data_IF_790323013422
#
_entry.id   IF_790323013422
#
_cell.length_a   1.000
_cell.length_b   1.000
_cell.length_c   1.000
_cell.angle_alpha   90.00
_cell.angle_beta   90.00
_cell.angle_gamma   90.00
#
_symmetry.space_group_name_H-M   'P 1'
#
loop_
_entity.id
_entity.type
_entity.pdbx_description
1 polymer ?
#
# COMPACT_ATOMS: atom_id res chain seq x y z
N UNK A 1 10.40 22.02 -21.77
CA UNK A 1 10.49 20.81 -22.79
C UNK A 1 11.81 20.24 -22.43
N UNK A 2 11.24 18.74 -22.01
CA UNK A 2 12.24 17.94 -21.50
C UNK A 2 12.67 17.63 -22.87
N UNK A 3 14.36 17.71 -23.14
CA UNK A 3 15.46 17.84 -23.71
C UNK A 3 15.50 16.15 -23.71
N UNK A 4 15.29 15.63 -25.35
CA UNK A 4 14.97 13.88 -25.40
C UNK A 4 16.42 13.54 -25.19
N UNK A 5 17.09 13.31 -24.09
CA UNK A 5 18.34 12.73 -24.05
C UNK A 5 18.62 10.90 -25.11
N UNK A 6 18.48 10.93 -26.51
CA UNK A 6 18.65 10.06 -27.36
C UNK A 6 19.83 9.58 -26.87
N UNK A 7 21.07 9.69 -25.98
CA UNK A 7 22.12 8.64 -26.12
C UNK A 7 22.37 8.18 -24.29
N UNK A 8 21.51 8.74 -24.02
CA UNK A 8 21.71 8.27 -22.00
C UNK A 8 21.37 6.33 -22.45
N UNK A 9 21.65 5.99 -21.60
CA UNK A 9 21.44 4.72 -21.29
C UNK A 9 20.93 4.29 -20.22
N UNK A 10 19.53 4.30 -20.05
CA UNK A 10 18.31 4.44 -19.50
C UNK A 10 18.08 3.34 -18.47
N UNK A 11 17.59 2.84 -17.42
CA UNK A 11 17.43 1.21 -16.89
C UNK A 11 16.56 1.81 -16.14
N UNK A 12 15.28 1.58 -16.38
CA UNK A 12 14.44 0.70 -15.39
C UNK A 12 14.41 -0.23 -14.62
N UNK A 13 13.79 -0.77 -13.37
CA UNK A 13 13.55 -2.14 -13.09
C UNK A 13 13.32 -2.54 -11.64
N UNK A 14 11.98 -2.93 -11.36
CA UNK A 14 11.20 -2.82 -9.93
C UNK A 14 12.37 -3.84 -9.08
N UNK A 15 12.25 -3.32 -8.07
CA UNK A 15 12.68 -4.17 -6.89
C UNK A 15 12.93 -5.23 -6.81
N UNK A 16 11.69 -6.14 -6.75
CA UNK A 16 11.49 -7.90 -6.68
C UNK A 16 11.75 -8.16 -8.39
N UNK A 17 12.26 -7.81 -9.36
CA UNK A 17 12.54 -8.10 -10.76
C UNK A 17 14.20 -7.86 -10.59
N UNK A 18 14.81 -7.06 -10.33
CA UNK A 18 16.09 -7.19 -9.62
C UNK A 18 16.61 -8.23 -8.07
N UNK A 19 15.82 -8.55 -7.49
CA UNK A 19 15.80 -9.54 -6.69
C UNK A 19 15.74 -10.98 -7.03
N UNK A 20 14.85 -11.16 -7.82
CA UNK A 20 14.86 -12.40 -9.10
C UNK A 20 15.87 -12.52 -9.63
N UNK A 21 16.21 -11.70 -10.26
CA UNK A 21 17.74 -11.65 -11.46
C UNK A 21 19.04 -11.94 -10.28
N UNK A 22 19.12 -10.99 -9.00
CA UNK A 22 20.38 -11.42 -8.32
C UNK A 22 19.73 -13.39 -8.08
N UNK A 23 19.04 -13.67 -7.41
CA UNK A 23 18.95 -15.14 -7.42
C UNK A 23 18.88 -16.23 -8.64
N UNK A 24 18.24 -15.93 -9.91
CA UNK A 24 18.95 -16.45 -10.50
C UNK A 24 20.56 -16.62 -11.16
N UNK A 25 20.82 -15.74 -10.90
CA UNK A 25 22.55 -15.33 -11.32
C UNK A 25 23.43 -16.07 -10.31
N UNK A 26 22.53 -16.28 -9.07
CA UNK A 26 23.87 -17.02 -8.23
C UNK A 26 23.77 -18.12 -8.50
N UNK A 27 22.56 -18.98 -8.72
CA UNK A 27 22.15 -20.30 -8.86
C UNK A 27 23.04 -20.20 -10.33
N UNK A 28 22.96 -19.54 -11.11
CA UNK A 28 23.56 -19.88 -12.24
C UNK A 28 24.97 -19.61 -12.42
N UNK A 29 25.51 -19.65 -10.94
CA UNK A 29 27.29 -18.79 -11.44
C UNK A 29 27.44 -17.34 -12.18
N UNK A 30 26.47 -17.11 -13.19
CA UNK A 30 26.62 -15.52 -13.51
C UNK A 30 26.03 -13.66 -13.15
N UNK A 31 27.05 -13.98 -11.85
CA UNK A 31 26.69 -12.98 -11.05
C UNK A 31 27.29 -11.84 -11.27
N UNK A 32 28.56 -11.96 -11.96
CA UNK A 32 29.15 -10.65 -13.04
C UNK A 32 28.41 -10.38 -14.47
N UNK A 33 28.00 -10.90 -15.20
CA UNK A 33 27.10 -10.40 -16.33
C UNK A 33 25.58 -9.96 -15.33
N UNK A 34 25.73 -10.13 -14.43
CA UNK A 34 24.55 -9.85 -13.97
C UNK A 34 24.74 -8.01 -13.37
N UNK A 35 26.06 -7.94 -12.79
CA UNK A 35 26.62 -6.92 -12.40
C UNK A 35 26.49 -5.71 -13.81
N UNK A 36 27.28 -6.33 -14.35
CA UNK A 36 27.50 -5.93 -15.26
C UNK A 36 26.51 -4.60 -16.40
N UNK A 37 25.52 -5.82 -16.59
CA UNK A 37 23.85 -5.14 -16.77
C UNK A 37 23.32 -4.07 -16.26
N UNK A 38 23.75 -3.64 -15.03
CA UNK A 38 23.50 -2.87 -13.87
C UNK A 38 24.38 -1.21 -14.15
N UNK A 39 25.74 -1.91 -13.95
CA UNK A 39 26.70 -1.17 -13.93
C UNK A 39 27.60 -0.23 -14.95
N UNK A 40 26.82 -0.51 -16.29
CA UNK A 40 27.25 0.39 -17.61
C UNK A 40 26.14 1.15 -18.42
N UNK A 41 25.16 1.72 -16.79
CA UNK A 41 24.08 2.66 -17.48
C UNK A 41 24.19 3.80 -17.30
N UNK A 42 23.73 4.82 -17.45
CA UNK A 42 23.96 6.68 -17.39
C UNK A 42 22.47 6.60 -16.03
N UNK A 43 21.37 6.05 -16.36
CA UNK A 43 20.37 6.21 -15.47
C UNK A 43 19.93 4.95 -14.92
N UNK A 44 19.86 4.77 -13.71
CA UNK A 44 19.43 3.28 -12.95
C UNK A 44 18.35 4.19 -12.20
N UNK A 45 17.11 3.75 -12.81
CA UNK A 45 15.97 3.59 -12.04
C UNK A 45 15.37 2.34 -11.53
N UNK A 46 15.24 2.50 -10.07
CA UNK A 46 14.68 1.43 -9.08
C UNK A 46 13.07 1.41 -8.54
N UNK A 47 12.40 0.84 -8.46
CA UNK A 47 11.25 1.34 -8.41
C UNK A 47 10.99 0.06 -6.64
N UNK A 48 10.32 0.62 -6.38
CA UNK A 48 9.71 0.34 -4.63
C UNK A 48 11.02 -0.23 -3.81
N UNK A 49 11.90 0.26 -3.89
CA UNK A 49 13.01 -0.73 -2.89
C UNK A 49 12.78 -1.05 -1.79
N UNK A 50 11.52 -0.39 -0.95
CA UNK A 50 11.20 -1.22 0.32
C UNK A 50 11.16 -3.20 -0.14
N UNK A 51 10.72 -3.23 -0.92
CA UNK A 51 10.93 -5.05 -1.40
C UNK A 51 12.32 -5.36 -1.12
N UNK A 52 13.60 -4.52 -0.83
CA UNK A 52 14.86 -4.85 -0.86
C UNK A 52 14.95 -5.55 0.48
N UNK A 53 14.03 -5.33 1.65
CA UNK A 53 14.24 -5.42 3.24
C UNK A 53 14.12 -6.86 3.61
N UNK A 54 15.37 -7.48 4.32
CA UNK A 54 15.37 -8.86 4.51
C UNK A 54 16.32 -9.72 3.42
N UNK A 55 15.98 -9.40 2.38
CA UNK A 55 16.89 -9.74 1.86
C UNK A 55 18.63 -9.58 1.16
N UNK A 56 19.21 -10.15 2.22
CA UNK A 56 20.74 -9.81 2.55
C UNK A 56 21.96 -10.05 1.04
N UNK A 57 21.34 -10.88 0.98
CA UNK A 57 22.41 -11.51 -0.30
C UNK A 57 21.64 -10.30 -1.46
N UNK A 58 20.49 -9.69 -1.85
CA UNK A 58 20.26 -9.21 -2.92
C UNK A 58 20.41 -7.15 -2.47
N UNK A 59 20.74 -7.16 -0.94
CA UNK A 59 20.86 -5.36 -0.35
C UNK A 59 22.51 -5.64 -0.72
N UNK A 60 23.28 -6.84 -0.37
CA UNK A 60 24.79 -6.95 -1.21
C UNK A 60 25.34 -6.49 -2.52
N UNK A 61 24.36 -7.08 -3.63
CA UNK A 61 24.83 -6.78 -4.87
C UNK A 61 24.26 -5.09 -5.76
N UNK A 62 22.90 -4.58 -4.45
CA UNK A 62 22.70 -3.30 -5.31
C UNK A 62 23.48 -2.69 -4.61
N UNK A 63 24.11 -2.58 -3.04
CA UNK A 63 25.16 -1.83 -2.79
C UNK A 63 26.33 -1.70 -3.38
N UNK A 64 26.75 -3.12 -3.90
CA UNK A 64 27.81 -3.11 -4.67
C UNK A 64 27.43 -2.05 -6.55
N UNK A 65 26.41 -2.59 -7.04
CA UNK A 65 25.29 -1.30 -7.91
C UNK A 65 25.65 -0.15 -7.83
N UNK A 66 25.25 0.07 -6.82
CA UNK A 66 25.20 1.34 -6.11
C UNK A 66 26.61 2.58 -5.95
N UNK A 67 27.21 1.53 -5.82
CA UNK A 67 28.69 2.46 -5.46
C UNK A 67 29.17 2.79 -6.59
N UNK A 68 29.72 1.41 -7.74
CA UNK A 68 29.53 1.80 -9.07
C UNK A 68 29.33 2.77 -9.43
N UNK A 69 27.84 2.87 -9.42
CA UNK A 69 26.97 4.24 -10.32
C UNK A 69 27.41 5.36 -10.05
N UNK A 70 27.39 5.12 -8.12
CA UNK A 70 27.81 6.64 -8.05
C UNK A 70 29.02 7.04 -7.99
N UNK A 71 29.74 6.46 -7.72
CA UNK A 71 31.55 6.61 -7.82
C UNK A 71 31.56 7.03 -9.67
N UNK A 72 31.16 6.70 -10.35
CA UNK A 72 31.37 7.08 -11.71
C UNK A 72 30.42 8.17 -12.29
N UNK A 73 29.72 8.61 -11.44
CA UNK A 73 28.90 10.24 -11.12
C UNK A 73 27.70 10.08 -11.69
N UNK A 74 26.80 8.61 -12.02
CA UNK A 74 26.01 8.59 -12.70
C UNK A 74 24.64 8.41 -12.43
N UNK A 75 23.51 9.00 -12.88
CA UNK A 75 22.33 8.72 -11.99
C UNK A 75 21.30 7.69 -11.57
N UNK A 76 21.36 8.25 -10.40
CA UNK A 76 20.33 6.81 -9.63
C UNK A 76 19.06 7.20 -9.22
N UNK A 77 17.96 6.82 -9.49
CA UNK A 77 16.44 6.97 -9.03
C UNK A 77 16.00 5.95 -8.38
N UNK A 78 15.34 6.17 -7.26
CA UNK A 78 14.46 5.24 -6.64
C UNK A 78 13.17 6.18 -5.66
N UNK A 79 12.50 4.86 -6.03
CA UNK A 79 11.14 5.45 -4.93
C UNK A 79 11.25 4.22 -4.09
N UNK A 80 10.12 4.86 -3.14
CA UNK A 80 9.54 3.84 -2.03
C UNK A 80 8.20 4.56 -1.60
N UNK A 81 7.37 3.82 -1.01
CA UNK A 81 6.85 4.31 -0.12
C UNK A 81 6.36 4.30 1.22
N UNK A 82 7.93 4.35 1.82
CA UNK A 82 8.17 5.20 3.03
C UNK A 82 9.67 5.25 3.15
N UNK A 83 9.36 6.31 3.91
CA UNK A 83 10.74 7.08 4.03
C UNK A 83 12.06 6.18 4.13
N UNK A 84 13.60 6.26 3.88
CA UNK A 84 14.61 4.81 4.46
C UNK A 84 14.80 4.51 5.95
N UNK A 85 14.20 5.72 6.55
CA UNK A 85 14.49 5.42 7.99
C UNK A 85 13.53 4.04 8.69
N UNK A 86 12.61 4.37 7.89
CA UNK A 86 10.85 2.93 7.92
C UNK A 86 11.11 1.87 6.97
N UNK A 87 12.19 1.56 6.28
CA UNK A 87 12.07 0.29 5.58
C UNK A 87 12.76 -0.60 6.50
N UNK A 88 12.07 -2.12 6.80
CA UNK A 88 12.35 -2.88 8.06
C UNK A 88 13.72 -3.13 7.50
N UNK A 89 14.55 -4.03 8.26
CA UNK A 89 15.57 -4.74 7.69
C UNK A 89 16.53 -4.26 6.76
N UNK A 90 16.61 -3.48 6.46
CA UNK A 90 17.39 -2.34 5.77
C UNK A 90 18.75 -2.19 5.97
N UNK A 91 19.81 -2.70 5.51
CA UNK A 91 21.14 -2.43 5.94
C UNK A 91 21.65 -1.31 6.23
N UNK A 92 22.34 -0.89 7.40
CA UNK A 92 22.63 0.49 7.97
C UNK A 92 23.40 1.30 6.23
N UNK A 93 24.43 0.55 5.72
CA UNK A 93 25.11 0.85 4.88
C UNK A 93 23.82 1.45 3.26
N UNK A 94 23.23 0.99 3.33
CA UNK A 94 22.14 1.40 2.26
C UNK A 94 20.99 2.36 2.70
N UNK A 95 20.83 2.18 3.78
CA UNK A 95 20.11 3.08 4.68
C UNK A 95 20.80 5.15 4.39
N UNK A 96 21.77 5.11 5.06
CA UNK A 96 22.84 6.18 4.72
C UNK A 96 22.86 6.82 3.55
N UNK A 97 23.40 5.35 2.20
CA UNK A 97 23.32 6.01 0.93
C UNK A 97 21.88 6.86 0.20
N UNK A 98 20.96 5.95 0.38
CA UNK A 98 19.37 6.99 0.30
C UNK A 98 19.31 8.00 1.15
N UNK A 99 19.83 8.08 2.49
CA UNK A 99 19.36 9.45 3.14
C UNK A 99 20.85 10.70 2.81
N UNK A 100 21.84 10.15 2.04
CA UNK A 100 22.96 11.00 1.66
C UNK A 100 22.46 11.41 0.37
N UNK A 101 21.54 11.15 -0.43
CA UNK A 101 20.95 11.88 -1.56
C UNK A 101 19.72 12.84 -1.26
N UNK A 102 18.93 13.49 -2.28
CA UNK A 102 17.79 14.33 -2.40
C UNK A 102 16.56 13.05 -2.35
N UNK A 103 16.34 13.43 -0.74
CA UNK A 103 14.71 12.85 -0.77
C UNK A 103 13.73 14.33 -0.99
N UNK A 104 12.61 13.65 -1.78
CA UNK A 104 11.67 14.50 -2.36
C UNK A 104 10.10 13.44 -1.97
N UNK A 105 9.35 14.20 -1.30
CA UNK A 105 8.39 13.62 -1.04
C UNK A 105 7.36 13.93 -1.96
N UNK A 106 6.67 12.66 -2.02
CA UNK A 106 5.22 12.78 -3.01
C UNK A 106 3.88 12.87 -2.86
N UNK A 107 3.11 13.52 -2.43
CA UNK A 107 2.17 14.18 -1.47
C UNK A 107 0.58 13.88 -2.18
N UNK A 108 -0.67 13.43 -1.68
CA UNK A 108 -1.37 13.60 -2.65
C UNK A 108 -1.64 14.50 -3.00
N UNK A 109 -2.34 14.58 -4.55
CA UNK A 109 -2.60 15.82 -5.05
C UNK A 109 -3.50 16.55 -4.43
N UNK A 110 -3.80 17.80 -4.40
CA UNK A 110 -4.96 18.40 -3.78
C UNK A 110 -5.76 18.73 -5.59
N UNK A 111 -7.13 19.83 -5.01
CA UNK A 111 -8.12 19.92 -5.82
C UNK A 111 -7.80 20.28 -7.28
N UNK A 112 -6.63 21.39 -7.50
CA UNK A 112 -6.42 21.93 -8.80
C UNK A 112 -5.71 21.35 -9.35
N UNK A 113 -5.09 20.07 -8.82
CA UNK A 113 -3.47 19.04 -9.12
C UNK A 113 -4.80 17.97 -9.62
N UNK A 114 -5.78 17.79 -9.36
CA UNK A 114 -6.65 16.42 -9.55
C UNK A 114 -7.47 17.01 -10.73
N UNK A 115 -7.53 18.00 -11.05
CA UNK A 115 -8.41 18.65 -12.17
C UNK A 115 -7.41 18.68 -13.25
N UNK A 116 -6.49 18.57 -13.14
CA UNK A 116 -5.35 19.40 -14.02
C UNK A 116 -4.62 17.81 -14.54
N UNK A 117 -4.56 16.88 -13.46
CA UNK A 117 -4.27 15.67 -14.39
C UNK A 117 -5.72 14.88 -15.05
N UNK A 118 -6.81 14.75 -14.38
CA UNK A 118 -7.83 14.75 -15.94
C UNK A 118 -8.09 15.17 -16.86
N UNK A 119 -8.00 16.72 -17.11
CA UNK A 119 -7.96 17.54 -18.35
C UNK A 119 -6.44 16.91 -19.18
N UNK A 120 -5.52 16.75 -18.37
CA UNK A 120 -4.09 16.52 -19.20
C UNK A 120 -4.33 15.01 -19.73
N UNK A 121 -4.90 13.97 -18.87
CA UNK A 121 -4.86 12.27 -19.03
C UNK A 121 -6.42 12.08 -20.18
N UNK A 122 -7.30 12.90 -20.69
CA UNK A 122 -8.17 12.94 -20.61
C UNK A 122 -7.76 13.67 -22.95
N UNK A 123 -6.84 14.40 -22.54
CA UNK A 123 -5.88 15.12 -23.95
C UNK A 123 -5.78 13.70 -24.16
N UNK A 124 -4.32 12.93 -23.71
CA UNK A 124 -4.09 12.18 -24.29
C UNK A 124 -4.55 11.24 -24.56
N UNK A 125 -5.86 10.69 -23.84
CA UNK A 125 -6.57 10.00 -24.49
C UNK A 125 -7.84 10.43 -25.73
N UNK A 126 -7.25 11.50 -26.58
CA UNK A 126 -8.18 11.87 -27.03
C UNK A 126 -9.72 12.32 -26.44
N UNK A 127 -10.20 12.74 -25.27
CA UNK A 127 -11.53 12.44 -24.54
C UNK A 127 -11.08 13.43 -23.99
N UNK A 128 -12.56 14.49 -24.25
CA UNK A 128 -13.12 15.66 -23.23
C UNK A 128 -14.50 15.37 -22.28
N UNK A 129 -14.17 15.97 -21.63
CA UNK A 129 -15.81 15.78 -20.19
C UNK A 129 -15.98 16.93 -20.18
N UNK A 130 -17.28 17.55 -19.75
CA UNK A 130 -17.83 18.75 -18.96
C UNK A 130 -17.18 18.84 -17.43
N UNK A 131 -17.20 20.06 -17.24
CA UNK A 131 -16.06 20.21 -16.15
C UNK A 131 -16.96 19.79 -15.00
N UNK A 132 -18.13 19.79 -15.03
CA UNK A 132 -19.09 19.32 -14.08
C UNK A 132 -18.32 17.92 -13.48
N UNK A 133 -18.25 16.89 -14.53
CA UNK A 133 -18.29 15.87 -14.59
C UNK A 133 -16.38 15.63 -13.88
N UNK A 134 -15.78 16.48 -14.40
CA UNK A 134 -14.48 16.42 -13.70
C UNK A 134 -14.50 16.92 -12.37
N UNK A 135 -15.37 17.93 -12.15
CA UNK A 135 -15.41 18.26 -10.68
C UNK A 135 -16.21 17.54 -9.97
N UNK A 136 -16.42 16.92 -10.31
CA UNK A 136 -17.68 15.33 -9.55
C UNK A 136 -16.52 14.66 -9.54
N UNK A 137 -15.79 13.63 -10.31
CA UNK A 137 -14.57 12.72 -10.01
C UNK A 137 -14.03 13.60 -8.89
N UNK A 138 -13.11 14.72 -8.93
CA UNK A 138 -11.83 14.98 -8.30
C UNK A 138 -12.34 15.76 -6.75
N UNK A 139 -13.48 16.05 -6.62
CA UNK A 139 -13.93 15.69 -5.63
C UNK A 139 -14.57 14.83 -5.01
N UNK A 140 -14.72 13.77 -5.26
CA UNK A 140 -15.08 12.37 -4.53
C UNK A 140 -13.62 11.60 -4.58
N UNK A 141 -12.54 11.49 -5.22
CA UNK A 141 -11.41 10.81 -5.66
C UNK A 141 -10.20 11.60 -5.09
N UNK A 142 -10.03 11.56 -3.39
CA UNK A 142 -9.21 12.50 -3.19
C UNK A 142 -7.80 11.89 -2.95
N UNK A 143 -7.52 10.35 -2.67
CA UNK A 143 -6.13 10.11 -2.63
C UNK A 143 -5.28 8.90 -3.66
N UNK A 144 -5.90 8.93 -4.54
CA UNK A 144 -5.78 7.96 -5.35
C UNK A 144 -5.56 8.35 -7.04
N UNK A 145 -4.78 8.58 -7.36
CA UNK A 145 -4.15 9.06 -8.22
C UNK A 145 -4.80 7.92 -9.86
N UNK A 146 -4.52 6.95 -9.11
CA UNK A 146 -4.81 5.44 -10.16
C UNK A 146 -6.26 5.54 -10.43
N UNK A 147 -7.15 5.76 -8.97
CA UNK A 147 -8.33 5.94 -9.34
C UNK A 147 -9.32 6.86 -9.86
N UNK A 148 -8.49 8.24 -9.63
CA UNK A 148 -9.11 9.12 -10.94
C UNK A 148 -8.67 8.95 -12.43
N UNK A 149 -7.61 8.19 -12.70
CA UNK A 149 -7.52 7.80 -14.20
C UNK A 149 -8.40 6.23 -14.32
N UNK A 150 -8.81 5.77 -13.43
CA UNK A 150 -9.73 4.52 -13.68
C UNK A 150 -10.83 5.24 -13.88
N UNK A 151 -11.34 6.19 -13.01
CA UNK A 151 -12.95 6.94 -13.57
C UNK A 151 -12.85 7.88 -14.83
N UNK A 152 -11.89 8.12 -14.71
CA UNK A 152 -11.55 8.64 -16.45
C UNK A 152 -11.52 7.36 -17.66
N UNK A 153 -10.35 6.57 -17.25
CA UNK A 153 -10.94 5.27 -18.50
C UNK A 153 -12.50 4.68 -18.51
N UNK A 154 -13.33 4.78 -17.77
CA UNK A 154 -14.34 4.09 -17.87
C UNK A 154 -15.45 5.27 -18.68
N UNK A 155 -15.33 6.66 -18.34
CA UNK A 155 -15.85 7.71 -18.85
C UNK A 155 -15.62 7.26 -20.47
N UNK A 156 -14.23 7.15 -21.05
CA UNK A 156 -13.64 6.82 -22.44
C UNK A 156 -13.84 5.74 -22.81
N UNK A 157 -14.46 4.69 -22.04
CA UNK A 157 -14.81 3.31 -22.43
C UNK A 157 -16.02 3.85 -22.81
N UNK A 158 -17.12 4.17 -22.22
CA UNK A 158 -18.21 4.71 -22.49
C UNK A 158 -18.47 5.62 -24.04
N UNK A 159 -17.83 6.63 -24.05
CA UNK A 159 -17.84 7.78 -24.75
C UNK A 159 -17.31 7.28 -26.38
N UNK A 160 -16.37 6.18 -26.35
CA UNK A 160 -15.88 5.12 -27.19
C UNK A 160 -17.16 4.35 -27.66
N UNK A 161 -18.21 3.38 -26.87
CA UNK A 161 -19.04 3.09 -27.26
C UNK A 161 -20.33 3.56 -27.71
N UNK A 162 -20.73 4.62 -27.01
CA UNK A 162 -21.87 5.36 -27.22
C UNK A 162 -21.90 6.74 -28.39
N UNK A 163 -20.57 6.78 -28.64
CA UNK A 163 -20.02 8.05 -29.21
C UNK A 163 -20.43 9.26 -29.07
N UNK A 164 -21.28 9.76 -27.71
CA UNK A 164 -21.27 10.44 -27.26
C UNK A 164 -20.62 10.69 -25.87
N UNK A 165 -20.51 11.82 -24.98
CA UNK A 165 -19.66 12.02 -23.94
C UNK A 165 -21.05 11.81 -22.78
N UNK A 166 -20.71 11.33 -21.57
CA UNK A 166 -21.62 11.11 -20.91
C UNK A 166 -22.08 12.22 -20.28
N UNK A 167 -23.34 12.37 -19.74
CA UNK A 167 -23.85 13.69 -19.07
C UNK A 167 -23.48 13.51 -17.41
N UNK A 168 -24.04 14.08 -16.55
CA UNK A 168 -23.21 13.76 -15.22
C UNK A 168 -24.20 13.16 -14.22
N UNK A 169 -25.77 12.78 -15.07
CA UNK A 169 -26.77 11.68 -13.77
C UNK A 169 -25.68 10.09 -14.83
N UNK A 170 -25.26 10.29 -16.15
CA UNK A 170 -25.00 8.82 -16.38
C UNK A 170 -23.63 8.75 -15.75
N UNK A 171 -22.84 9.45 -15.56
CA UNK A 171 -21.07 9.47 -15.67
C UNK A 171 -21.32 9.02 -13.76
N UNK A 172 -22.54 9.60 -12.63
CA UNK A 172 -22.52 9.54 -11.41
C UNK A 172 -22.53 7.83 -11.18
N UNK A 173 -23.75 7.50 -12.46
CA UNK A 173 -24.12 5.71 -12.37
C UNK A 173 -22.92 4.70 -12.51
N UNK A 174 -21.93 5.05 -13.90
CA UNK A 174 -21.06 4.44 -13.77
C UNK A 174 -19.76 4.66 -13.39
N UNK A 175 -19.58 5.59 -12.28
CA UNK A 175 -18.64 5.79 -11.19
C UNK A 175 -18.77 5.88 -10.28
N UNK A 176 -19.90 4.90 -9.81
CA UNK A 176 -20.89 4.92 -8.81
C UNK A 176 -20.58 3.65 -7.45
N UNK A 177 -19.61 2.22 -8.58
CA UNK A 177 -18.75 1.56 -7.73
C UNK A 177 -17.55 1.71 -7.80
N UNK A 178 -16.69 2.92 -7.88
CA UNK A 178 -15.36 3.81 -8.06
C UNK A 178 -15.48 4.37 -6.81
N UNK A 179 -16.47 5.10 -6.77
CA UNK A 179 -16.61 6.45 -5.82
C UNK A 179 -17.17 6.46 -4.86
N UNK A 180 -18.25 5.06 -4.98
CA UNK A 180 -19.29 4.32 -3.82
C UNK A 180 -18.72 3.02 -3.49
N UNK A 181 -17.65 2.55 -4.40
CA UNK A 181 -16.89 1.68 -3.06
C UNK A 181 -16.41 2.43 -1.98
N UNK A 182 -17.00 1.93 -1.02
CA UNK A 182 -16.43 2.72 0.22
C UNK A 182 -15.15 2.71 -0.15
N UNK A 183 -14.33 3.69 0.55
CA UNK A 183 -13.48 3.46 1.38
C UNK A 183 -13.40 2.70 2.30
N UNK A 184 -13.33 1.01 2.36
CA UNK A 184 -14.06 0.12 3.20
C UNK A 184 -12.92 0.25 4.45
N UNK A 185 -12.64 1.18 4.84
CA UNK A 185 -12.21 1.24 6.33
C UNK A 185 -12.73 0.66 6.97
N UNK A 186 -12.21 -0.23 7.27
CA UNK A 186 -12.64 -1.04 8.44
C UNK A 186 -12.50 -0.30 9.72
N UNK A 187 -13.66 -0.57 10.15
CA UNK A 187 -14.49 0.11 11.43
C UNK A 187 -14.08 -0.30 12.72
N UNK A 188 -13.75 0.31 13.71
CA UNK A 188 -13.54 -0.89 14.82
C UNK A 188 -14.97 -1.60 15.36
N UNK A 189 -16.24 -0.87 14.89
CA UNK A 189 -17.53 -1.79 14.60
C UNK A 189 -17.45 -2.58 13.86
N UNK A 190 -17.33 -2.86 12.89
CA UNK A 190 -16.87 -4.08 11.53
C UNK A 190 -16.34 -4.98 12.16
N UNK A 191 -15.29 -4.61 13.21
CA UNK A 191 -14.39 -5.71 13.74
C UNK A 191 -15.13 -6.38 14.74
N UNK A 192 -15.45 -5.81 15.54
CA UNK A 192 -16.03 -6.00 16.82
C UNK A 192 -17.46 -7.34 16.13
N UNK A 193 -18.48 -6.55 14.97
CA UNK A 193 -19.34 -7.74 14.67
C UNK A 193 -18.86 -8.60 14.21
N UNK A 194 -17.84 -8.41 12.69
CA UNK A 194 -17.13 -9.58 12.41
C UNK A 194 -17.03 -10.77 13.39
N UNK A 195 -16.08 -10.22 14.44
CA UNK A 195 -15.13 -11.27 15.42
C UNK A 195 -16.82 -11.54 16.28
N UNK A 196 -17.96 -10.97 16.51
CA UNK A 196 -18.78 -11.80 17.14
C UNK A 196 -19.70 -12.50 16.76
N UNK A 197 -19.82 -12.45 15.37
CA UNK A 197 -20.98 -13.16 14.15
C UNK A 197 -19.97 -14.39 13.90
N UNK A 198 -18.38 -14.05 13.91
CA UNK A 198 -17.60 -15.41 13.64
C UNK A 198 -17.40 -16.11 15.01
N UNK A 199 -18.23 -16.01 16.29
CA UNK A 199 -18.27 -17.00 17.42
C UNK A 199 -19.49 -16.93 18.14
N UNK A 200 -20.81 -16.62 16.96
CA UNK A 200 -21.87 -16.50 17.36
C UNK A 200 -22.73 -16.12 18.60
N UNK A 201 -21.67 -15.07 18.46
CA UNK A 201 -22.01 -14.04 19.85
C UNK A 201 -22.50 -12.65 19.64
N UNK A 202 -23.39 -11.70 20.63
CA UNK A 202 -23.89 -10.84 20.30
C UNK A 202 -22.84 -10.11 20.19
N UNK A 203 -22.54 -8.52 19.82
CA UNK A 203 -21.35 -7.96 19.91
C UNK A 203 -21.79 -7.14 21.33
N UNK A 204 -23.15 -7.04 22.37
CA UNK A 204 -22.47 -6.42 23.29
C UNK A 204 -22.28 -7.48 24.58
N UNK A 205 -21.99 -9.24 24.51
CA UNK A 205 -21.40 -9.77 24.86
C UNK A 205 -20.10 -9.89 24.75
N UNK A 206 -19.56 -9.65 23.77
CA UNK A 206 -17.98 -9.14 23.88
C UNK A 206 -18.18 -8.16 23.93
N UNK A 207 -18.56 -6.85 24.02
CA UNK A 207 -17.91 -5.97 25.17
C UNK A 207 -18.63 -5.66 26.61
N UNK A 208 -19.04 -7.01 27.09
CA UNK A 208 -19.75 -6.74 28.44
C UNK A 208 -18.48 -6.85 29.33
N UNK A 209 -18.71 -7.11 30.70
CA UNK A 209 -17.43 -7.78 32.10
C UNK A 209 -17.43 -9.38 31.74
N UNK A 210 -18.20 -9.85 31.47
CA UNK A 210 -18.12 -11.44 31.31
C UNK A 210 -16.75 -12.19 31.06
N UNK A 211 -16.56 -13.06 32.44
CA UNK A 211 -15.25 -13.79 32.41
C UNK A 211 -15.56 -15.05 31.74
N UNK A 212 -16.63 -15.22 31.40
CA UNK A 212 -16.84 -16.88 30.61
C UNK A 212 -15.75 -16.76 29.36
N UNK A 213 -15.00 -17.84 29.25
CA UNK A 213 -13.65 -18.16 28.73
C UNK A 213 -14.63 -18.20 26.88
N UNK A 214 -15.58 -18.74 26.99
CA UNK A 214 -16.13 -18.62 25.18
C UNK A 214 -16.51 -16.88 25.01
N UNK A 215 -16.15 -16.10 25.96
CA UNK A 215 -16.29 -14.81 25.60
C UNK A 215 -15.38 -13.85 25.84
N UNK A 216 -14.33 -14.56 26.66
CA UNK A 216 -12.92 -14.04 26.49
C UNK A 216 -12.36 -13.70 25.52
N UNK A 217 -11.96 -15.59 24.84
CA UNK A 217 -11.45 -15.60 23.81
C UNK A 217 -11.96 -14.52 22.44
N UNK A 218 -13.09 -14.22 22.67
CA UNK A 218 -13.54 -13.59 21.17
C UNK A 218 -12.95 -12.00 21.23
N UNK A 219 -13.37 -11.69 22.76
CA UNK A 219 -13.00 -10.37 23.28
C UNK A 219 -11.90 -9.68 23.00
N UNK A 220 -10.69 -10.95 23.39
CA UNK A 220 -9.22 -10.63 23.00
C UNK A 220 -8.86 -10.47 21.73
N UNK A 221 -9.59 -11.44 20.80
CA UNK A 221 -8.95 -11.05 19.66
C UNK A 221 -9.81 -10.28 18.79
N UNK A 222 -10.48 -9.48 18.97
CA UNK A 222 -11.14 -8.24 18.60
C UNK A 222 -10.25 -6.72 19.07
N UNK A 223 -9.80 -7.05 20.86
CA UNK A 223 -8.85 -6.35 21.06
C UNK A 223 -7.40 -6.17 20.15
N UNK A 224 -7.05 -7.90 19.64
CA UNK A 224 -5.84 -8.00 19.07
C UNK A 224 -5.59 -7.48 17.43
N UNK A 225 -7.28 -7.59 16.97
CA UNK A 225 -7.20 -7.11 15.65
C UNK A 225 -7.46 -5.49 15.52
N UNK A 226 -7.98 -5.02 16.50
CA UNK A 226 -8.34 -3.02 16.63
C UNK A 226 -6.70 -2.47 16.57
N UNK A 227 -5.69 -3.10 17.05
CA UNK A 227 -4.65 -2.50 17.30
C UNK A 227 -3.66 -3.02 16.10
N UNK A 228 -3.64 -4.95 15.40
CA UNK A 228 -2.86 -4.72 14.17
C UNK A 228 -3.51 -4.25 12.88
N UNK A 229 -4.71 -4.50 12.64
CA UNK A 229 -5.79 -3.62 11.44
C UNK A 229 -6.00 -1.85 11.25
N UNK A 230 -6.26 -1.31 12.59
CA UNK A 230 -6.52 -0.37 12.74
C UNK A 230 -5.57 0.44 13.33
N UNK A 231 -4.78 0.07 13.63
CA UNK A 231 -2.94 1.04 14.57
C UNK A 231 -3.73 1.43 16.07
N UNK A 232 -4.70 1.12 16.06
CA UNK A 232 -5.56 2.11 17.66
C UNK A 232 -4.94 1.94 18.81
N UNK A 233 -4.92 3.05 19.68
CA UNK A 233 -4.48 3.26 20.43
C UNK A 233 -4.62 2.14 22.12
N UNK A 234 -3.90 1.69 22.76
CA UNK A 234 -4.12 0.80 24.17
C UNK A 234 -5.64 1.53 24.36
N UNK A 235 -5.57 2.46 25.38
CA UNK A 235 -6.47 3.52 26.04
C UNK A 235 -8.24 3.58 24.91
N UNK A 236 -7.74 3.91 23.47
CA UNK A 236 -9.05 3.93 22.67
C UNK A 236 -9.42 2.09 22.98
N UNK A 237 -9.18 1.21 22.87
CA UNK A 237 -8.98 0.10 22.79
C UNK A 237 -9.84 -0.52 24.04
N UNK A 238 -9.46 -0.13 25.25
CA UNK A 238 -9.78 -0.37 26.73
C UNK A 238 -11.45 0.37 26.76
N UNK A 239 -11.46 1.45 26.18
CA UNK A 239 -12.73 2.40 26.36
C UNK A 239 -13.46 1.42 25.61
N UNK A 240 -13.14 1.30 24.68
CA UNK A 240 -14.52 0.19 23.41
C UNK A 240 -15.06 -0.90 24.04
N UNK A 241 -13.92 -1.52 24.73
CA UNK A 241 -14.80 -2.73 25.78
C UNK A 241 -15.13 -2.74 26.89
N UNK A 242 -15.96 -1.67 27.37
CA UNK A 242 -16.79 -1.44 28.78
C UNK A 242 -16.10 -0.94 29.61
N UNK A 243 -14.92 0.49 28.65
CA UNK A 243 -14.24 1.32 30.15
C UNK A 243 -13.07 0.46 30.71
N UNK A 244 -12.53 -0.89 29.85
CA UNK A 244 -11.35 -1.64 30.86
C UNK A 244 -9.96 -0.93 30.29
N UNK A 245 -8.97 -1.05 31.64
CA UNK A 245 -7.08 -0.49 31.41
C UNK A 245 -6.64 -0.97 30.27
N UNK A 246 -6.11 0.04 29.59
CA UNK A 246 -4.94 -0.04 28.65
C UNK A 246 -4.24 -1.59 29.08
N UNK A 247 -4.17 -1.53 30.38
CA UNK A 247 -3.22 -2.66 30.65
C UNK A 247 -3.81 -4.16 30.36
N UNK A 248 -5.11 -3.96 30.09
CA UNK A 248 -5.97 -5.38 29.54
C UNK A 248 -6.08 -5.03 28.19
N UNK A 249 -5.87 -4.28 27.37
CA UNK A 249 -5.98 -3.98 25.98
C UNK A 249 -4.27 -4.56 25.66
N UNK A 250 -3.19 -4.06 26.39
CA UNK A 250 -2.17 -4.74 25.98
C UNK A 250 -2.26 -5.99 26.33
N UNK A 251 -2.05 -6.69 27.75
CA UNK A 251 -1.95 -7.99 27.61
C UNK A 251 -2.70 -9.05 26.57
N UNK A 252 -4.07 -8.30 26.06
CA UNK A 252 -5.16 -9.40 25.32
C UNK A 252 -3.92 -8.82 23.87
N UNK A 253 -4.00 -8.27 23.18
CA UNK A 253 -2.49 -8.34 22.51
C UNK A 253 -1.61 -9.09 22.31
N UNK A 254 -0.72 -9.06 23.51
CA UNK A 254 0.28 -9.97 23.69
C UNK A 254 0.13 -11.70 23.63
N UNK A 255 -0.89 -11.56 24.35
CA UNK A 255 -1.63 -12.99 24.07
C UNK A 255 -1.62 -13.63 22.91
N UNK A 256 -2.86 -12.90 22.15
CA UNK A 256 -2.88 -13.58 21.02
C UNK A 256 -1.86 -13.44 19.68
N UNK A 257 -1.45 -12.14 19.86
CA UNK A 257 0.22 -12.48 19.27
C UNK A 257 1.11 -13.64 19.76
N UNK A 258 1.51 -13.69 20.17
CA UNK A 258 2.44 -15.19 21.08
C UNK A 258 1.15 -16.46 20.30
N UNK A 259 0.03 -16.47 20.49
CA UNK A 259 -0.85 -17.95 20.38
C UNK A 259 -0.61 -17.87 18.74
N UNK A 260 -0.86 -17.15 17.97
CA UNK A 260 -0.82 -17.09 16.35
C UNK A 260 0.40 -17.02 15.95
N UNK A 261 1.23 -16.77 16.48
CA UNK A 261 3.05 -17.18 16.44
C UNK A 261 3.05 -18.98 16.57
N UNK A 262 2.55 -19.34 17.65
CA UNK A 262 2.50 -20.73 17.90
C UNK A 262 1.92 -21.60 17.59
N UNK A 263 0.71 -21.60 17.25
CA UNK A 263 -0.44 -22.33 16.85
C UNK A 263 -0.64 -22.08 15.22
N UNK A 264 -0.73 -22.52 14.22
CA UNK A 264 -1.02 -22.79 12.83
C UNK A 264 -2.55 -22.85 12.62
N UNK A 265 -2.58 -23.25 12.97
CA UNK A 265 -4.18 -23.56 13.12
C UNK A 265 -5.20 -22.69 13.75
N UNK A 266 -4.58 -21.83 14.76
CA UNK A 266 -5.33 -20.49 15.58
C UNK A 266 -4.85 -19.60 14.48
N UNK A 267 -3.38 -19.64 13.89
CA UNK A 267 -3.49 -18.37 12.82
C UNK A 267 -4.17 -18.15 11.64
N UNK A 268 -4.73 -19.85 11.16
CA UNK A 268 -5.38 -19.73 10.27
C UNK A 268 -7.02 -19.35 10.42
N UNK A 269 -7.68 -19.43 11.44
CA UNK A 269 -9.00 -19.19 12.27
C UNK A 269 -8.50 -17.60 12.50
N UNK A 270 -7.95 -16.57 12.74
CA UNK A 270 -7.78 -15.51 12.84
C UNK A 270 -7.61 -14.67 11.23
N UNK A 271 -6.65 -15.33 10.12
CA UNK A 271 -6.79 -15.25 8.55
C UNK A 271 -8.04 -15.06 7.97
N UNK A 272 -8.96 -16.36 8.72
CA UNK A 272 -10.34 -16.37 8.19
C UNK A 272 -11.29 -14.92 8.80
N UNK A 273 -11.24 -14.95 10.11
CA UNK A 273 -11.55 -13.45 10.42
C UNK A 273 -10.98 -12.37 9.77
N UNK A 274 -10.20 -12.40 9.56
CA UNK A 274 -9.88 -11.18 8.51
C UNK A 274 -10.14 -11.50 7.31
N UNK A 275 -10.60 -12.09 6.58
CA UNK A 275 -10.85 -12.40 5.50
C UNK A 275 -12.32 -11.87 5.38
N UNK A 276 -13.23 -12.18 6.43
CA UNK A 276 -14.88 -12.34 6.88
C UNK A 276 -14.80 -10.40 7.04
N UNK A 277 -13.92 -9.26 7.60
CA UNK A 277 -13.48 -8.09 7.80
C UNK A 277 -13.42 -8.03 6.70
N UNK A 278 -12.29 -7.93 5.90
CA UNK A 278 -12.42 -7.62 4.53
C UNK A 278 -13.22 -7.52 3.21
N UNK A 279 -13.56 -8.83 3.39
CA UNK A 279 -14.79 -8.99 2.18
C UNK A 279 -16.01 -8.88 2.72
N UNK A 280 -16.33 -7.36 1.72
CA UNK A 280 -17.48 -6.96 1.25
C UNK A 280 -17.31 -6.24 0.18
#
# INVERSE_FOLDING_TARGET
MAKSFTQKKVRYIPSEKFTSGVVSSIRNREVESFRSKYQTVDVLIIDDVQFLAGKEKTQEEFFHTFNSLYEKNKQIILSSDRPPKAIPALAERLRSRFEGGMIADISYPDYETRIAILKTKGLERKAEFPEEILNYIASNIQRNVRELEGALNRLVAYQKLQGTAPNLEIAKSLLKNLISAPNKTVTAKKIIEVVAQFYDLREKEIISSSRKKEIVKPRQIAMYLLREELKSSFPFIGRRFGGKDHTTAIYAFEKIASEVDKNESFGEEINLIKQRIFSV
#
